data_IF_125923535445
#
_entry.id   IF_125923535445
#
_cell.length_a   1.000
_cell.length_b   1.000
_cell.length_c   1.000
_cell.angle_alpha   90.00
_cell.angle_beta   90.00
_cell.angle_gamma   90.00
#
_symmetry.space_group_name_H-M   'P 1'
#
loop_
_entity.id
_entity.type
_entity.pdbx_description
1 polymer ?
#
# COMPACT_ATOMS: atom_id res chain seq x y z
N UNK A 1 -0.66 -9.80 12.30
CA UNK A 1 -1.85 -9.46 12.88
C UNK A 1 -2.77 -11.05 11.85
N UNK A 2 -2.83 -10.98 10.50
CA UNK A 2 -4.08 -12.01 9.77
C UNK A 2 -3.35 -13.31 9.77
N UNK A 3 -1.56 -13.70 8.72
CA UNK A 3 -1.69 -14.61 8.61
C UNK A 3 -1.32 -15.89 9.74
N UNK A 4 -0.38 -15.38 10.52
CA UNK A 4 0.87 -16.22 11.83
C UNK A 4 -0.25 -15.58 13.09
N UNK A 5 -1.18 -15.08 13.51
CA UNK A 5 -1.87 -14.64 14.61
C UNK A 5 -3.27 -14.53 14.22
N UNK A 6 -4.02 -14.77 13.42
CA UNK A 6 -5.52 -15.29 12.94
C UNK A 6 -6.28 -13.94 13.78
N UNK A 7 -6.08 -12.63 14.23
CA UNK A 7 -6.52 -11.92 14.67
C UNK A 7 -7.47 -10.91 13.93
N UNK A 8 -7.43 -11.51 12.70
CA UNK A 8 -8.00 -10.35 11.80
C UNK A 8 -8.01 -10.76 10.46
N UNK A 9 -9.57 -10.95 9.91
CA UNK A 9 -9.55 -11.31 8.83
C UNK A 9 -9.04 -10.73 7.68
N UNK A 10 -9.25 -11.55 6.60
CA UNK A 10 -8.12 -10.95 5.49
C UNK A 10 -8.74 -9.43 5.11
N UNK A 11 -10.09 -9.85 4.89
CA UNK A 11 -10.65 -8.39 4.15
C UNK A 11 -10.68 -7.04 5.07
N UNK A 12 -10.77 -7.10 6.38
CA UNK A 12 -10.50 -6.45 7.36
C UNK A 12 -9.33 -5.59 7.21
N UNK A 13 -8.20 -6.83 7.31
CA UNK A 13 -7.05 -6.05 7.30
C UNK A 13 -6.60 -5.34 5.96
N UNK A 14 -6.90 -6.15 4.42
CA UNK A 14 -7.15 -5.29 3.63
C UNK A 14 -8.07 -3.53 3.64
N UNK A 15 -9.30 -3.58 4.05
CA UNK A 15 -9.76 -2.37 4.53
C UNK A 15 -9.21 -1.56 5.32
N UNK A 16 -8.57 -1.80 6.29
CA UNK A 16 -7.30 -0.95 7.49
C UNK A 16 -6.57 -0.46 6.85
N UNK A 17 -5.71 -1.03 5.80
CA UNK A 17 -4.99 -0.52 4.71
C UNK A 17 -5.24 0.28 3.56
N UNK A 18 -6.57 0.44 3.13
CA UNK A 18 -7.23 0.47 1.88
C UNK A 18 -8.42 1.51 1.85
N UNK A 19 -9.58 1.20 2.15
CA UNK A 19 -10.86 1.90 2.02
C UNK A 19 -10.68 2.76 3.08
N UNK A 20 -10.46 2.52 4.11
CA UNK A 20 -10.33 3.00 5.69
C UNK A 20 -9.46 4.31 5.81
N UNK A 21 -8.71 4.07 5.52
CA UNK A 21 -7.79 5.65 5.42
C UNK A 21 -7.82 6.36 4.12
N UNK A 22 -8.50 5.67 2.61
CA UNK A 22 -9.33 6.44 1.62
C UNK A 22 -10.29 7.16 2.06
N UNK A 23 -11.42 6.78 2.89
CA UNK A 23 -12.29 7.30 3.45
C UNK A 23 -12.05 8.46 4.24
N UNK A 24 -10.82 8.05 5.47
CA UNK A 24 -10.53 9.10 5.96
C UNK A 24 -10.09 10.33 5.76
N UNK A 25 -9.27 10.33 4.49
CA UNK A 25 -8.81 11.11 3.77
C UNK A 25 -9.63 11.81 2.73
N UNK A 26 -10.74 11.46 2.31
CA UNK A 26 -11.86 11.49 1.42
C UNK A 26 -11.88 11.18 0.02
N UNK A 27 -10.55 10.48 -0.18
CA UNK A 27 -10.08 10.23 -1.30
C UNK A 27 -11.16 9.44 -2.50
N UNK A 28 -11.65 10.61 -3.44
CA UNK A 28 -12.67 10.34 -4.49
C UNK A 28 -12.78 8.82 -5.23
N UNK A 29 -11.26 8.49 -5.30
CA UNK A 29 -11.21 7.24 -6.42
C UNK A 29 -10.10 6.19 -6.28
N UNK A 30 -9.51 6.00 -4.98
CA UNK A 30 -9.10 5.08 -4.33
C UNK A 30 -9.70 4.36 -3.01
N UNK A 31 -8.53 3.23 -3.04
CA UNK A 31 -9.06 3.02 -1.81
C UNK A 31 -9.81 1.38 -2.19
N UNK A 32 -10.34 1.34 -3.62
CA UNK A 32 -11.63 0.33 -3.27
C UNK A 32 -11.14 0.03 -5.29
N UNK A 33 -11.75 -1.51 -5.02
CA UNK A 33 -11.91 -1.78 -6.28
C UNK A 33 -13.18 -2.29 -7.30
N UNK A 34 -13.25 -0.87 -7.74
CA UNK A 34 -14.87 -0.50 -8.18
C UNK A 34 -14.57 0.41 -9.44
N UNK A 35 -15.03 0.20 -11.02
CA UNK A 35 -14.89 0.45 -12.25
C UNK A 35 -14.84 2.43 -11.76
N UNK A 36 -13.94 2.74 -12.61
CA UNK A 36 -13.44 4.48 -12.33
C UNK A 36 -12.58 4.99 -11.47
N UNK A 37 -11.84 4.24 -10.41
CA UNK A 37 -11.56 4.45 -9.41
C UNK A 37 -9.98 4.19 -10.34
N UNK A 38 -8.57 4.73 -9.46
CA UNK A 38 -7.63 4.65 -10.12
C UNK A 38 -7.28 3.03 -9.64
N UNK A 39 -6.35 2.45 -10.71
CA UNK A 39 -5.92 1.33 -10.80
C UNK A 39 -4.53 0.96 -10.02
N UNK A 40 -4.71 1.55 -8.41
CA UNK A 40 -4.21 1.19 -7.29
C UNK A 40 -4.04 -0.21 -6.82
N UNK A 41 -3.25 -1.03 -7.14
CA UNK A 41 -3.24 -2.45 -6.64
C UNK A 41 -1.67 -3.35 -6.38
N UNK A 42 -2.22 -4.28 -5.20
CA UNK A 42 -1.34 -5.06 -4.96
C UNK A 42 -1.73 -6.53 -5.44
N UNK A 43 -0.82 -7.33 -5.82
CA UNK A 43 -0.85 -8.66 -5.99
C UNK A 43 -0.38 -9.46 -4.70
N UNK A 44 -1.08 -10.21 -3.77
CA UNK A 44 -0.21 -10.44 -2.89
C UNK A 44 -0.69 -12.24 -2.46
N UNK A 45 -0.11 -12.64 -2.04
CA UNK A 45 -0.28 -13.99 -1.71
C UNK A 45 -0.31 -14.04 -0.04
N UNK A 46 -1.76 -14.62 0.33
CA UNK A 46 -1.82 -14.74 1.59
C UNK A 46 -1.44 -15.41 2.28
N UNK A 47 -0.82 -16.89 1.59
CA UNK A 47 0.21 -17.73 2.41
C UNK A 47 1.45 -17.12 3.04
N UNK A 48 2.27 -16.37 1.95
CA UNK A 48 3.24 -16.14 2.30
C UNK A 48 3.85 -14.73 2.62
N UNK A 49 2.90 -13.37 2.28
CA UNK A 49 2.68 -12.53 2.51
C UNK A 49 3.39 -12.18 4.25
N UNK A 50 4.67 -11.80 4.21
CA UNK A 50 5.13 -10.82 5.15
C UNK A 50 6.37 -10.48 5.05
N UNK A 51 6.90 -9.85 6.79
CA UNK A 51 8.25 -9.91 6.80
C UNK A 51 9.48 -10.58 6.27
N UNK A 52 10.52 -10.43 5.87
CA UNK A 52 11.59 -11.15 5.44
C UNK A 52 12.58 -11.08 6.81
N UNK A 53 13.52 -11.40 6.74
CA UNK A 53 15.11 -11.52 7.87
C UNK A 53 15.20 -9.94 8.09
N UNK A 54 15.37 -9.58 9.61
CA UNK A 54 15.31 -8.42 10.00
C UNK A 54 17.23 -8.09 9.61
N UNK A 55 17.40 -7.32 8.77
CA UNK A 55 19.07 -6.71 9.18
C UNK A 55 19.20 -5.06 9.28
N UNK A 56 20.56 -4.93 9.78
CA UNK A 56 20.61 -3.37 9.88
C UNK A 56 21.72 -2.77 8.68
N UNK A 57 21.31 -1.89 8.35
CA UNK A 57 22.14 -0.86 7.26
C UNK A 57 22.41 0.34 7.67
N UNK A 58 23.51 0.67 7.29
CA UNK A 58 24.14 2.61 7.39
C UNK A 58 24.02 3.21 6.10
N UNK A 59 23.33 3.12 5.40
CA UNK A 59 22.68 4.20 4.51
C UNK A 59 21.77 5.00 4.62
N UNK A 60 21.75 5.57 5.66
CA UNK A 60 21.17 6.73 5.88
C UNK A 60 21.98 8.20 5.66
N UNK A 61 21.30 9.21 5.47
CA UNK A 61 22.40 10.54 5.35
C UNK A 61 23.34 10.70 6.69
N UNK A 62 24.72 10.96 6.35
CA UNK A 62 25.50 11.36 7.65
C UNK A 62 25.79 9.68 8.44
N UNK A 63 25.54 8.75 7.51
CA UNK A 63 25.86 7.48 7.56
C UNK A 63 24.97 6.47 9.11
N UNK A 64 24.14 7.70 9.02
CA UNK A 64 23.02 6.40 10.67
C UNK A 64 22.99 5.12 9.75
N UNK A 65 21.84 4.47 11.05
CA UNK A 65 21.49 3.09 10.61
C UNK A 65 20.38 2.59 10.62
N UNK A 66 19.67 2.10 9.68
CA UNK A 66 18.30 1.70 9.82
C UNK A 66 18.20 0.33 10.05
N UNK A 67 17.45 -0.15 10.49
CA UNK A 67 16.73 -2.12 10.33
C UNK A 67 15.67 -2.00 9.07
N UNK A 68 15.80 -2.91 7.92
CA UNK A 68 15.56 -3.12 6.81
C UNK A 68 15.35 -4.71 6.67
N UNK A 69 13.82 -4.85 6.23
CA UNK A 69 13.32 -6.37 6.00
C UNK A 69 12.21 -6.34 4.56
N UNK A 70 12.95 -7.30 3.81
CA UNK A 70 12.59 -7.05 2.44
C UNK A 70 11.02 -7.88 2.87
N UNK A 71 10.35 -7.63 1.64
CA UNK A 71 8.68 -8.38 1.86
C UNK A 71 8.77 -9.31 1.02
N UNK A 72 7.89 -10.16 1.57
CA UNK A 72 7.44 -11.47 1.07
C UNK A 72 6.19 -11.74 0.50
N UNK A 73 5.69 -12.63 -0.80
CA UNK A 73 4.70 -12.46 -1.17
C UNK A 73 3.57 -11.32 -1.92
N UNK A 74 4.56 -10.49 -2.15
CA UNK A 74 4.03 -9.39 -2.70
C UNK A 74 4.54 -9.06 -3.94
N UNK A 75 3.47 -9.91 -5.46
CA UNK A 75 4.03 -10.23 -6.43
C UNK A 75 3.76 -8.97 -7.83
N UNK A 76 2.93 -8.29 -7.83
CA UNK A 76 3.23 -7.31 -8.46
C UNK A 76 2.51 -6.11 -7.86
N UNK A 77 2.95 -4.89 -7.93
CA UNK A 77 2.41 -3.21 -7.41
C UNK A 77 2.06 -2.65 -9.12
N UNK A 78 0.70 -1.75 -9.15
CA UNK A 78 0.06 -1.20 -9.66
C UNK A 78 0.17 0.58 -9.40
N UNK A 79 0.31 1.12 -10.09
CA UNK A 79 -0.18 2.69 -9.82
C UNK A 79 -0.41 3.39 -10.93
N UNK A 80 -1.95 3.80 -10.99
CA UNK A 80 -2.21 4.39 -11.79
C UNK A 80 -2.32 3.76 -13.23
N UNK A 81 -2.59 2.62 -13.05
CA UNK A 81 -2.73 1.43 -13.90
C UNK A 81 -1.33 1.19 -14.97
N UNK A 82 -0.38 1.66 -14.22
CA UNK A 82 1.19 1.44 -14.71
C UNK A 82 2.25 0.16 -13.49
N UNK A 83 2.81 -0.53 -14.00
CA UNK A 83 3.26 -1.41 -12.85
C UNK A 83 4.86 -0.87 -12.67
N UNK A 84 4.90 -0.94 -11.22
CA UNK A 84 6.01 -0.31 -10.12
C UNK A 84 6.81 -1.13 -9.59
N UNK A 85 5.99 -2.48 -9.64
CA UNK A 85 6.86 -3.87 -9.41
C UNK A 85 6.48 -5.06 -10.04
N UNK A 86 7.01 -5.90 -10.80
CA UNK A 86 6.42 -7.35 -11.28
C UNK A 86 7.42 -7.88 -11.42
N UNK A 87 7.12 -9.55 -10.55
CA UNK A 87 7.50 -10.48 -10.34
C UNK A 87 8.33 -9.76 -9.12
N UNK A 88 8.31 -9.47 -8.05
CA UNK A 88 8.67 -9.06 -6.61
C UNK A 88 9.93 -7.86 -7.23
N UNK A 89 10.28 -7.07 -8.43
CA UNK A 89 11.42 -6.76 -8.85
C UNK A 89 10.55 -5.26 -9.44
N UNK A 90 11.22 -3.92 -8.62
CA UNK A 90 11.15 -2.87 -8.78
C UNK A 90 11.36 -2.36 -10.89
N UNK A 91 10.15 -1.66 -11.01
CA UNK A 91 10.54 -1.72 -12.54
C UNK A 91 10.78 -0.47 -13.18
N UNK A 92 11.24 0.28 -11.92
CA UNK A 92 11.61 2.20 -12.43
C UNK A 92 10.78 3.27 -12.38
N UNK A 93 9.53 2.38 -12.67
CA UNK A 93 8.47 3.16 -13.05
C UNK A 93 8.08 3.84 -12.18
N UNK A 94 7.94 5.45 -11.88
CA UNK A 94 7.15 6.46 -11.02
C UNK A 94 5.80 7.50 -11.32
N UNK A 95 4.83 6.50 -11.54
CA UNK A 95 3.84 7.37 -12.52
C UNK A 95 2.98 7.80 -11.17
N UNK A 96 3.68 8.18 -9.98
CA UNK A 96 2.41 8.66 -9.04
C UNK A 96 2.29 10.45 -9.42
N UNK A 97 1.38 10.65 -9.04
CA UNK A 97 1.25 11.81 -8.85
C UNK A 97 0.67 12.61 -7.61
N UNK A 98 0.83 14.17 -7.54
CA UNK A 98 0.29 14.60 -6.40
C UNK A 98 -1.04 14.67 -6.11
N UNK A 99 -2.03 14.00 -5.26
CA UNK A 99 -3.31 14.73 -5.61
C UNK A 99 -3.25 15.78 -4.33
N UNK A 100 -4.89 16.28 -4.44
CA UNK A 100 -5.07 17.68 -4.25
C UNK A 100 -6.16 17.63 -3.79
N UNK A 101 -6.19 19.07 -2.55
CA UNK A 101 -7.31 18.91 -1.93
C UNK A 101 -8.78 19.30 -2.64
N UNK A 102 -10.32 19.34 -2.96
CA UNK A 102 -10.90 19.50 -3.56
C UNK A 102 -11.19 19.47 -4.69
N UNK A 103 -10.11 18.72 -5.59
CA UNK A 103 -9.78 18.11 -6.77
C UNK A 103 -10.08 16.36 -6.44
N UNK A 104 -9.20 15.95 -5.93
CA UNK A 104 -8.59 14.19 -6.02
C UNK A 104 -9.65 13.78 -4.37
N UNK A 105 -10.14 15.12 -3.66
CA UNK A 105 -10.80 14.70 -2.19
C UNK A 105 -12.06 15.32 -2.25
N UNK A 106 -13.01 14.90 -1.78
CA UNK A 106 -14.23 15.31 -0.88
C UNK A 106 -13.54 15.51 0.41
N UNK A 107 -14.99 16.90 1.28
CA UNK A 107 -14.70 17.14 2.31
C UNK A 107 -15.64 16.17 3.28
N UNK A 108 -14.42 15.18 4.07
CA UNK A 108 -15.22 14.01 4.96
C UNK A 108 -15.96 15.18 5.94
N UNK A 109 -17.62 14.63 6.50
CA UNK A 109 -18.30 14.95 7.30
C UNK A 109 -17.30 14.67 8.73
N UNK A 110 -16.79 15.64 9.66
CA UNK A 110 -17.39 15.14 10.77
C UNK A 110 -18.58 14.42 11.62
N UNK A 111 -18.65 13.22 11.53
CA UNK A 111 -19.26 12.34 12.01
C UNK A 111 -19.16 12.86 13.81
N UNK A 112 -20.27 13.23 14.10
CA UNK A 112 -20.15 13.67 16.00
C UNK A 112 -19.80 12.25 16.35
#
# INVERSE_FOLDING_TARGET
>A
AVRDLELLAIEEAVHLLTGAPADFYGLADRGRLVPGAAADLAVVDPATVGPGAERTVADLPGGASRIVADAHGVGDVVVAGTAIVRHGTFTGATPGRVLRSGTDTATVGLSP
#
